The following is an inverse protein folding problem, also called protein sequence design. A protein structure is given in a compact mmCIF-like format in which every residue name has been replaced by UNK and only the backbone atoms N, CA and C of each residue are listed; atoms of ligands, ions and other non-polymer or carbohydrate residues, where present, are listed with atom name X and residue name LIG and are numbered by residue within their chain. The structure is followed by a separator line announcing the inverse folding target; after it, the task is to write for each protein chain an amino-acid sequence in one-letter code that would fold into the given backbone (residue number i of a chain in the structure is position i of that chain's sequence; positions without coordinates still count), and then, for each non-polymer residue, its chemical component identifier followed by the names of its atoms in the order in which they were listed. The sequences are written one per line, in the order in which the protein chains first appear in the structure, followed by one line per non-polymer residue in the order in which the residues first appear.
data_IF_012858600201
#
_entry.id   IF_012858600201
#
_cell.length_a   1.000
_cell.length_b   1.000
_cell.length_c   1.000
_cell.angle_alpha   90.00
_cell.angle_beta   90.00
_cell.angle_gamma   90.00
#
_symmetry.space_group_name_H-M   'P 1'
#
loop_
_entity.id
_entity.type
_entity.pdbx_description
1 polymer ?
#
# COMPACT_ATOMS: atom_id res chain seq x y z
N UNK A 1 19.95 11.44 -100.93
CA UNK A 1 18.77 10.43 -101.30
C UNK A 1 19.30 9.00 -100.31
N UNK A 2 18.38 8.32 -99.27
CA UNK A 2 18.70 7.27 -98.46
C UNK A 2 19.02 8.02 -97.24
N UNK A 3 17.92 7.89 -96.56
CA UNK A 3 17.50 7.86 -94.93
C UNK A 3 18.26 6.28 -94.69
N UNK A 4 18.46 5.85 -93.59
CA UNK A 4 18.19 4.65 -93.16
C UNK A 4 18.30 4.81 -91.84
N UNK A 5 17.15 4.55 -90.91
CA UNK A 5 16.56 4.77 -89.98
C UNK A 5 17.42 3.33 -88.93
N UNK A 6 17.85 4.14 -87.87
CA UNK A 6 18.35 3.22 -86.54
C UNK A 6 17.78 3.32 -85.48
N UNK A 7 16.57 2.46 -85.30
CA UNK A 7 15.90 2.48 -83.88
C UNK A 7 16.59 2.15 -82.39
N UNK A 8 17.14 3.10 -81.29
CA UNK A 8 17.38 2.64 -80.42
C UNK A 8 16.19 2.84 -78.99
N UNK A 9 15.59 1.78 -78.26
CA UNK A 9 14.22 2.05 -77.27
C UNK A 9 15.04 3.22 -76.15
N UNK A 10 14.42 4.22 -75.76
CA UNK A 10 14.25 4.55 -74.53
C UNK A 10 13.87 3.28 -73.57
N UNK A 11 15.20 3.26 -72.63
CA UNK A 11 14.78 2.56 -71.44
C UNK A 11 14.48 3.44 -69.97
N UNK A 12 13.15 3.44 -69.96
CA UNK A 12 12.51 4.40 -68.75
C UNK A 12 12.94 3.23 -67.51
N UNK A 13 13.95 3.76 -66.54
CA UNK A 13 14.32 3.14 -65.29
C UNK A 13 12.92 3.92 -64.76
N UNK A 14 12.57 2.53 -64.30
CA UNK A 14 11.48 2.85 -62.93
C UNK A 14 12.08 2.55 -61.71
N UNK A 15 12.40 3.29 -60.96
CA UNK A 15 12.77 3.28 -59.37
C UNK A 15 11.93 2.93 -59.18
N UNK A 16 11.72 1.70 -58.85
CA UNK A 16 10.70 1.53 -57.63
C UNK A 16 12.01 1.72 -55.55
N UNK A 17 10.85 2.98 -55.48
CA UNK A 17 11.52 3.22 -54.33
C UNK A 17 11.23 2.27 -52.99
N UNK A 18 11.95 1.30 -52.44
CA UNK A 18 11.69 0.37 -51.65
C UNK A 18 11.76 1.11 -50.42
N UNK A 19 10.16 1.35 -50.05
CA UNK A 19 9.79 2.15 -48.52
C UNK A 19 10.74 0.71 -47.58
N UNK A 20 10.87 1.09 -46.92
CA UNK A 20 11.40 0.03 -45.51
C UNK A 20 10.31 -0.22 -44.68
N UNK A 21 9.97 -1.39 -44.84
CA UNK A 21 9.04 -1.79 -43.85
C UNK A 21 9.39 -2.13 -42.81
N UNK A 22 8.78 -1.26 -41.79
CA UNK A 22 9.86 -1.74 -40.14
C UNK A 22 9.51 -3.31 -39.76
N UNK A 23 11.02 -4.06 -39.81
CA UNK A 23 10.72 -5.55 -39.47
C UNK A 23 10.17 -5.41 -38.20
N UNK A 24 9.22 -5.00 -37.45
CA UNK A 24 9.06 -4.95 -36.23
C UNK A 24 9.51 -6.69 -35.91
N UNK A 25 10.94 -7.25 -35.94
CA UNK A 25 11.42 -8.65 -35.06
C UNK A 25 10.60 -8.32 -33.84
N UNK A 26 9.64 -10.06 -33.95
CA UNK A 26 9.73 -10.30 -32.63
C UNK A 26 10.27 -10.33 -32.09
N UNK A 27 11.04 -9.77 -30.92
CA UNK A 27 11.87 -9.95 -30.15
C UNK A 27 11.75 -11.42 -29.51
N UNK A 28 11.88 -13.03 -29.83
CA UNK A 28 12.00 -13.80 -29.35
C UNK A 28 12.72 -13.55 -27.91
N UNK A 29 11.65 -13.28 -26.43
CA UNK A 29 12.14 -13.90 -25.13
C UNK A 29 13.62 -14.81 -25.10
N UNK A 30 14.62 -14.25 -25.30
CA UNK A 30 16.01 -14.85 -25.11
C UNK A 30 15.94 -14.42 -23.56
N UNK A 31 15.58 -15.36 -22.93
CA UNK A 31 15.64 -15.55 -21.22
C UNK A 31 16.89 -16.19 -20.92
N UNK A 32 17.63 -14.87 -19.91
CA UNK A 32 19.18 -15.67 -19.60
C UNK A 32 20.04 -14.26 -20.07
N UNK A 33 20.60 -14.24 -19.23
CA UNK A 33 21.65 -13.09 -19.63
C UNK A 33 23.15 -13.39 -18.79
N UNK A 34 24.28 -13.00 -19.34
CA UNK A 34 25.73 -13.64 -18.73
C UNK A 34 26.15 -12.91 -18.22
N UNK A 35 26.52 -13.03 -16.84
CA UNK A 35 27.40 -12.15 -16.18
C UNK A 35 29.16 -13.30 -15.79
N UNK A 36 30.23 -12.82 -15.72
CA UNK A 36 31.34 -12.98 -15.57
C UNK A 36 31.05 -14.30 -14.42
N UNK A 37 31.56 -15.21 -14.64
CA UNK A 37 31.39 -16.85 -13.97
C UNK A 37 30.41 -17.35 -13.94
N UNK A 38 29.07 -16.75 -14.55
CA UNK A 38 27.71 -17.61 -14.70
C UNK A 38 27.51 -17.63 -13.12
N UNK A 39 27.18 -16.73 -11.93
CA UNK A 39 26.99 -17.31 -10.77
C UNK A 39 25.57 -17.35 -10.28
N UNK A 40 25.26 -18.08 -9.15
CA UNK A 40 24.34 -18.28 -8.76
C UNK A 40 23.46 -17.52 -7.56
N UNK A 41 22.21 -17.08 -7.86
CA UNK A 41 21.56 -16.27 -6.96
C UNK A 41 20.23 -16.52 -6.63
N UNK A 42 19.94 -16.50 -4.96
CA UNK A 42 18.50 -16.69 -4.39
C UNK A 42 18.59 -16.19 -3.33
N UNK A 43 17.05 -15.69 -2.92
CA UNK A 43 17.10 -14.85 -2.13
C UNK A 43 17.34 -15.13 -0.72
N UNK A 44 17.89 -14.30 -0.11
CA UNK A 44 19.02 -14.85 1.00
C UNK A 44 20.10 -14.84 1.00
N UNK A 45 20.82 -15.00 -0.27
CA UNK A 45 22.28 -15.33 -0.96
C UNK A 45 23.15 -14.51 0.04
N UNK A 46 24.29 -14.31 0.64
CA UNK A 46 25.27 -13.58 0.86
C UNK A 46 24.51 -12.73 2.66
N UNK A 47 23.17 -13.22 3.04
CA UNK A 47 22.82 -12.37 4.49
C UNK A 47 23.75 -13.14 5.55
N UNK A 48 23.70 -11.79 6.25
CA UNK A 48 24.99 -12.40 7.38
C UNK A 48 24.25 -11.22 8.70
N UNK A 49 24.35 -11.66 9.65
CA UNK A 49 24.19 -11.20 11.09
C UNK A 49 24.84 -9.63 11.04
N UNK A 50 23.89 -8.88 11.58
CA UNK A 50 24.71 -7.19 11.59
C UNK A 50 24.18 -6.49 10.17
N UNK A 51 23.77 -7.29 9.09
CA UNK A 51 23.37 -6.66 7.90
C UNK A 51 22.06 -5.79 8.32
N UNK A 52 21.89 -4.86 7.92
CA UNK A 52 20.86 -3.80 8.04
C UNK A 52 20.09 -3.64 6.64
N UNK A 53 19.15 -3.36 6.41
CA UNK A 53 18.25 -2.92 5.33
C UNK A 53 17.40 -1.33 5.60
N UNK A 54 17.05 -0.71 4.79
CA UNK A 54 16.15 -0.18 4.95
C UNK A 54 14.93 0.05 3.36
N UNK A 55 14.25 0.04 3.61
CA UNK A 55 13.38 0.13 2.57
C UNK A 55 12.08 0.73 2.13
N UNK A 56 11.88 1.22 1.45
CA UNK A 56 9.94 1.78 0.91
C UNK A 56 9.70 0.62 -0.02
N UNK A 57 8.34 0.35 0.26
CA UNK A 57 7.67 -0.82 0.10
C UNK A 57 6.27 -0.71 0.15
N UNK A 58 5.58 -1.14 -1.11
CA UNK A 58 4.25 -1.63 -0.81
C UNK A 58 3.56 -2.89 -1.41
N UNK A 59 2.35 -3.50 -0.74
CA UNK A 59 1.74 -4.23 -1.60
C UNK A 59 -0.02 -4.15 -1.76
N UNK A 60 -0.14 -4.80 -2.58
CA UNK A 60 -1.80 -4.38 -3.34
C UNK A 60 -2.78 -4.90 -1.82
N UNK A 61 -2.64 -5.91 -1.10
CA UNK A 61 -3.09 -6.74 0.10
C UNK A 61 -3.32 -5.59 1.22
N UNK A 62 -2.22 -4.37 1.36
CA UNK A 62 -1.92 -3.70 2.07
C UNK A 62 -2.30 -2.04 1.85
N UNK A 63 -3.21 -1.58 1.94
CA UNK A 63 -3.86 -0.45 1.78
C UNK A 63 -3.80 0.04 0.02
N UNK A 64 -4.11 -0.83 -0.13
CA UNK A 64 -3.76 -0.32 -2.28
C UNK A 64 -2.66 -0.54 -2.22
N UNK A 65 -1.33 -0.57 -1.95
CA UNK A 65 -0.43 -0.47 -2.25
C UNK A 65 0.08 0.74 -2.06
N UNK A 66 -0.17 1.39 -0.87
CA UNK A 66 0.20 2.83 0.15
C UNK A 66 1.64 2.19 0.36
N UNK A 67 2.54 3.11 0.22
CA UNK A 67 3.98 3.14 0.84
C UNK A 67 4.08 3.57 2.19
N UNK A 68 5.11 2.75 2.58
CA UNK A 68 5.62 2.42 4.21
C UNK A 68 6.88 2.05 4.07
N UNK A 69 8.33 2.82 5.09
CA UNK A 69 9.08 2.33 5.03
C UNK A 69 9.42 0.94 6.41
N UNK A 70 10.10 -0.07 5.62
CA UNK A 70 10.69 -1.00 6.76
C UNK A 70 12.03 -1.37 7.09
N UNK A 71 12.38 -0.99 8.66
CA UNK A 71 13.92 -1.07 8.54
C UNK A 71 14.36 -2.84 9.16
N UNK A 72 14.90 -3.54 8.57
CA UNK A 72 15.65 -4.41 8.83
C UNK A 72 16.57 -4.53 9.42
N UNK A 73 16.67 -5.32 10.83
CA UNK A 73 18.28 -5.76 11.17
C UNK A 73 18.55 -6.81 11.25
N UNK A 74 19.75 -7.74 10.83
CA UNK A 74 19.67 -9.09 11.13
C UNK A 74 20.27 -9.18 12.78
N UNK A 75 19.92 -9.08 13.48
CA UNK A 75 20.41 -9.69 14.83
C UNK A 75 21.20 -11.14 15.19
N UNK A 76 20.33 -11.41 14.53
CA UNK A 76 21.80 -12.78 14.82
C UNK A 76 20.50 -14.41 14.39
N UNK A 77 20.95 -15.32 15.36
CA UNK A 77 19.98 -16.56 15.14
C UNK A 77 19.05 -16.80 16.13
N UNK A 78 18.00 -17.89 16.07
CA UNK A 78 16.70 -18.15 16.95
C UNK A 78 16.28 -19.74 16.45
N UNK A 79 16.24 -20.10 17.29
CA UNK A 79 15.62 -21.65 17.07
C UNK A 79 14.39 -21.92 17.52
N UNK A 80 13.85 -22.16 15.76
CA UNK A 80 12.13 -22.00 16.10
C UNK A 80 11.64 -23.78 15.80
N UNK A 81 11.57 -24.38 16.89
CA UNK A 81 11.16 -25.95 16.78
C UNK A 81 12.63 -26.82 16.03
N UNK A 82 12.56 -27.41 15.03
CA UNK A 82 13.59 -28.24 14.73
C UNK A 82 14.80 -27.12 13.88
N UNK A 83 14.20 -25.88 13.22
CA UNK A 83 14.86 -24.96 12.30
C UNK A 83 15.37 -23.61 13.07
N UNK A 84 17.12 -23.81 12.59
CA UNK A 84 17.23 -22.67 12.57
C UNK A 84 16.99 -21.21 12.04
N UNK A 85 16.93 -20.17 12.47
CA UNK A 85 16.10 -18.65 11.76
C UNK A 85 16.96 -18.14 11.80
N UNK A 86 16.93 -16.89 11.11
CA UNK A 86 17.68 -15.50 11.36
C UNK A 86 16.41 -14.84 12.38
N UNK A 87 17.26 -14.23 13.44
CA UNK A 87 16.18 -13.46 14.17
C UNK A 87 16.64 -11.74 13.74
N UNK A 88 15.33 -11.43 13.47
CA UNK A 88 15.87 -9.86 12.95
C UNK A 88 14.96 -9.08 13.59
N UNK A 89 15.03 -7.61 13.96
CA UNK A 89 14.75 -6.56 14.76
C UNK A 89 14.18 -5.39 13.29
N UNK A 90 12.90 -5.35 13.61
CA UNK A 90 12.11 -4.65 12.62
C UNK A 90 11.76 -3.47 12.99
N UNK A 91 11.82 -2.17 12.35
CA UNK A 91 11.08 -0.78 12.27
C UNK A 91 10.36 -0.51 11.21
N UNK A 92 9.00 -0.66 11.55
CA UNK A 92 8.04 -0.15 10.72
C UNK A 92 8.09 1.66 10.53
N UNK A 93 7.51 2.41 9.95
CA UNK A 93 7.38 3.66 9.40
C UNK A 93 5.95 3.79 8.35
N UNK A 94 5.09 3.77 9.22
CA UNK A 94 3.84 3.86 7.96
C UNK A 94 3.01 5.11 8.48
N UNK A 95 3.33 6.15 7.58
CA UNK A 95 3.04 7.68 7.89
C UNK A 95 3.57 8.24 9.27
N UNK A 96 2.42 8.50 9.90
CA UNK A 96 2.66 8.82 11.35
C UNK A 96 3.15 7.46 12.55
N UNK A 97 2.87 6.41 11.82
CA UNK A 97 2.83 5.34 12.84
C UNK A 97 4.04 4.51 12.72
N UNK A 98 4.61 4.32 14.10
CA UNK A 98 6.11 3.31 13.87
C UNK A 98 5.81 2.16 15.15
N UNK A 99 6.32 1.14 14.72
CA UNK A 99 5.91 -0.26 15.07
C UNK A 99 7.36 -1.10 14.90
N UNK A 100 8.31 -1.34 16.48
CA UNK A 100 9.21 -1.77 16.33
C UNK A 100 8.33 -3.39 16.93
N UNK A 101 9.83 -4.20 16.16
CA UNK A 101 9.45 -5.82 16.69
C UNK A 101 10.16 -6.33 16.11
N UNK A 102 10.33 -8.00 16.28
CA UNK A 102 10.90 -8.74 15.75
C UNK A 102 10.08 -9.76 14.85
N UNK A 103 11.07 -10.01 13.60
CA UNK A 103 10.50 -11.35 12.82
C UNK A 103 11.52 -11.77 12.57
N UNK A 104 11.00 -13.46 12.21
CA UNK A 104 12.00 -14.48 12.36
C UNK A 104 11.85 -14.61 10.27
N UNK A 105 13.24 -15.07 10.02
CA UNK A 105 13.41 -15.34 8.43
C UNK A 105 14.25 -16.44 8.44
N UNK A 106 13.44 -17.49 7.65
CA UNK A 106 14.40 -18.65 7.12
C UNK A 106 15.43 -18.26 6.63
N UNK A 107 16.73 -19.77 6.96
CA UNK A 107 18.21 -19.36 6.64
C UNK A 107 18.05 -19.61 4.87
N UNK A 108 17.56 -20.49 4.46
CA UNK A 108 17.76 -21.15 2.93
C UNK A 108 16.41 -20.38 2.10
N UNK A 109 15.06 -19.64 2.55
CA UNK A 109 14.62 -19.06 2.41
C UNK A 109 14.08 -17.78 3.25
N UNK A 110 14.26 -16.83 3.25
CA UNK A 110 14.41 -15.70 4.08
C UNK A 110 12.73 -14.98 3.67
N UNK A 111 12.17 -15.71 3.92
CA UNK A 111 10.23 -15.69 4.64
C UNK A 111 10.23 -15.78 5.52
N UNK A 112 9.06 -14.54 6.28
CA UNK A 112 9.20 -14.52 7.24
C UNK A 112 8.10 -15.27 7.68
N UNK A 113 7.80 -16.22 8.90
CA UNK A 113 7.85 -17.40 9.73
C UNK A 113 7.47 -17.17 10.82
N UNK A 114 7.30 -16.24 11.70
CA UNK A 114 7.41 -15.87 13.07
C UNK A 114 7.37 -14.35 13.20
N UNK A 115 7.40 -14.20 14.52
CA UNK A 115 7.82 -12.71 15.26
C UNK A 115 6.33 -12.11 15.97
N UNK A 116 6.81 -10.89 16.07
CA UNK A 116 5.38 -9.82 16.83
C UNK A 116 4.39 -9.63 16.52
N UNK A 117 3.39 -9.69 16.75
CA UNK A 117 1.78 -9.62 16.82
C UNK A 117 1.61 -8.78 15.31
N UNK A 118 2.00 -7.10 16.19
CA UNK A 118 1.61 -5.92 15.46
C UNK A 118 2.39 -5.83 13.90
N UNK A 119 3.37 -6.48 14.04
CA UNK A 119 4.10 -6.63 12.97
C UNK A 119 3.22 -7.56 11.84
N UNK A 120 2.33 -8.23 12.07
CA UNK A 120 2.24 -9.49 10.89
C UNK A 120 1.25 -8.86 9.49
N UNK A 121 0.63 -7.62 9.81
CA UNK A 121 0.62 -7.28 8.42
C UNK A 121 1.28 -6.46 7.73
N UNK A 122 2.67 -5.74 8.11
CA UNK A 122 3.43 -5.44 6.88
C UNK A 122 4.51 -6.86 6.74
N UNK A 123 4.99 -8.15 8.07
CA UNK A 123 5.39 -8.86 7.65
C UNK A 123 4.82 -9.77 5.96
N UNK A 124 3.45 -9.45 6.62
CA UNK A 124 2.64 -10.39 5.10
C UNK A 124 2.92 -9.20 4.17
N UNK A 125 2.56 -8.59 4.04
CA UNK A 125 3.29 -7.51 2.85
C UNK A 125 4.51 -7.57 2.22
N UNK A 126 5.72 -7.80 3.15
CA UNK A 126 7.39 -8.31 2.86
C UNK A 126 7.53 -9.38 2.47
N UNK A 127 6.28 -10.78 2.97
CA UNK A 127 6.98 -11.95 2.23
C UNK A 127 5.88 -12.43 1.07
N UNK A 128 4.70 -11.81 0.82
CA UNK A 128 4.21 -11.85 -0.38
C UNK A 128 5.11 -10.97 -1.72
N UNK A 129 5.93 -9.70 -1.18
CA UNK A 129 6.56 -9.55 -2.04
C UNK A 129 8.19 -10.52 -2.28
N UNK A 130 8.27 -11.30 -1.96
CA UNK A 130 9.73 -12.05 -1.99
C UNK A 130 9.54 -13.54 -1.93
N UNK A 131 8.31 -14.12 -1.83
CA UNK A 131 7.89 -15.23 -1.75
C UNK A 131 8.15 -16.20 -2.89
N UNK A 132 7.60 -15.88 -4.07
CA UNK A 132 7.66 -15.45 -5.45
C UNK A 132 8.97 -16.50 -5.39
N UNK A 133 10.04 -15.61 -5.73
CA UNK A 133 11.49 -15.28 -5.74
C UNK A 133 11.94 -17.17 -4.97
N UNK A 134 11.66 -16.49 -3.38
CA UNK A 134 12.27 -18.09 -3.08
C UNK A 134 11.82 -19.47 -3.52
N UNK A 135 10.30 -19.05 -4.20
CA UNK A 135 9.77 -20.52 -4.59
C UNK A 135 10.50 -20.92 -5.72
N UNK A 136 11.34 -19.83 -6.35
CA UNK A 136 11.73 -20.26 -7.52
C UNK A 136 13.29 -20.24 -7.42
N UNK A 137 13.90 -19.59 -6.63
CA UNK A 137 15.59 -19.39 -6.53
C UNK A 137 15.86 -18.95 -4.66
N UNK A 138 15.79 -20.30 -4.18
CA UNK A 138 16.40 -20.49 -2.51
C UNK A 138 17.44 -20.98 -2.31
N UNK A 139 17.73 -21.02 -1.23
CA UNK A 139 19.25 -21.50 -0.97
C UNK A 139 19.02 -22.94 -1.15
N UNK A 140 18.14 -24.30 -1.31
CA UNK A 140 18.43 -25.22 -1.34
C UNK A 140 19.16 -25.83 -2.34
N UNK A 141 20.70 -26.26 -1.99
CA UNK A 141 20.79 -26.92 -3.67
C UNK A 141 20.73 -28.66 -4.16
N UNK A 142 19.78 -28.98 -3.53
CA UNK A 142 18.91 -30.28 -3.66
C UNK A 142 17.85 -30.08 -3.98
N UNK A 143 17.29 -28.62 -4.13
CA UNK A 143 16.11 -28.70 -4.44
C UNK A 143 15.43 -28.90 -5.63
N UNK A 144 15.95 -29.10 -6.84
CA UNK A 144 16.27 -29.68 -8.03
C UNK A 144 15.68 -28.28 -9.08
N UNK A 145 14.28 -28.16 -9.23
CA UNK A 145 13.99 -26.88 -10.50
C UNK A 145 13.31 -25.50 -9.28
N UNK A 146 13.75 -25.47 -7.77
CA UNK A 146 13.56 -24.64 -7.23
C UNK A 146 15.09 -24.00 -6.07
N UNK A 147 16.13 -24.25 -6.59
CA UNK A 147 17.40 -24.18 -5.92
C UNK A 147 17.69 -23.35 -6.31
N UNK A 148 19.00 -22.48 -6.34
CA UNK A 148 19.82 -21.27 -6.76
C UNK A 148 19.71 -21.12 -8.21
N UNK A 149 19.62 -19.86 -8.99
CA UNK A 149 19.41 -19.89 -10.09
C UNK A 149 20.18 -19.26 -10.94
N UNK A 150 20.98 -20.00 -12.00
CA UNK A 150 21.89 -19.09 -12.87
C UNK A 150 21.08 -17.73 -13.25
N UNK A 151 21.72 -16.62 -13.32
CA UNK A 151 21.19 -15.74 -14.53
C UNK A 151 21.35 -15.94 -16.05
N UNK A 152 21.93 -17.05 -16.53
CA UNK A 152 22.24 -17.42 -17.63
C UNK A 152 20.80 -18.25 -17.79
N UNK A 153 20.09 -19.43 -16.63
CA UNK A 153 19.12 -19.40 -17.49
C UNK A 153 18.22 -18.92 -18.02
N UNK A 154 17.76 -19.86 -19.03
CA UNK A 154 16.72 -18.83 -19.97
C UNK A 154 15.36 -19.01 -19.23
N UNK A 155 15.17 -19.56 -18.39
CA UNK A 155 13.79 -18.95 -16.92
C UNK A 155 14.50 -19.48 -15.64
N UNK A 156 13.88 -19.33 -14.84
CA UNK A 156 13.80 -19.45 -13.40
C UNK A 156 12.41 -20.11 -12.92
N UNK A 157 11.90 -20.23 -13.55
CA UNK A 157 10.12 -20.80 -13.33
C UNK A 157 9.00 -20.34 -14.36
N UNK A 158 8.12 -20.96 -13.88
CA UNK A 158 6.79 -20.85 -14.61
C UNK A 158 5.64 -20.40 -13.65
N UNK A 159 4.50 -19.11 -13.39
CA UNK A 159 3.87 -18.87 -12.61
C UNK A 159 3.75 -18.51 -11.36
N UNK A 160 3.83 -17.59 -10.49
CA UNK A 160 3.22 -16.94 -9.69
C UNK A 160 2.59 -16.87 -9.15
N UNK A 161 1.11 -16.69 -10.33
CA UNK A 161 -0.12 -16.73 -9.73
C UNK A 161 -0.63 -16.61 -11.31
N UNK A 162 -1.75 -17.80 -11.09
CA UNK A 162 -2.98 -18.30 -12.34
C UNK A 162 -2.12 -17.51 -13.57
N UNK A 163 -1.50 -18.54 -14.38
CA UNK A 163 -1.14 -18.46 -15.84
C UNK A 163 0.22 -17.26 -16.12
N UNK A 164 1.02 -16.98 -16.60
CA UNK A 164 1.94 -15.94 -16.83
C UNK A 164 2.79 -16.69 -17.94
N UNK A 165 3.63 -15.72 -18.08
CA UNK A 165 4.90 -16.06 -18.99
C UNK A 165 5.42 -16.44 -18.00
N UNK A 166 7.23 -16.72 -18.70
CA UNK A 166 7.85 -17.58 -17.51
C UNK A 166 8.47 -15.86 -17.00
N UNK A 167 9.76 -16.78 -15.99
CA UNK A 167 9.93 -15.80 -15.01
C UNK A 167 11.64 -15.75 -15.82
N UNK A 168 12.10 -14.72 -16.33
CA UNK A 168 13.45 -14.56 -17.04
C UNK A 168 14.13 -13.42 -17.07
N UNK A 169 15.55 -14.00 -16.58
CA UNK A 169 16.35 -12.92 -16.24
C UNK A 169 16.42 -11.92 -17.86
N UNK A 170 15.98 -10.46 -18.28
CA UNK A 170 16.14 -10.20 -19.13
C UNK A 170 17.28 -8.81 -19.66
N UNK A 171 17.84 -8.14 -18.57
CA UNK A 171 18.70 -7.38 -19.17
C UNK A 171 19.80 -7.11 -17.98
N UNK A 172 21.15 -6.73 -18.19
CA UNK A 172 21.88 -6.19 -17.39
C UNK A 172 21.84 -4.79 -16.90
N UNK A 173 21.83 -3.91 -16.11
CA UNK A 173 20.67 -2.48 -16.18
C UNK A 173 21.75 -1.75 -14.81
N UNK A 174 22.31 -0.92 -15.05
CA UNK A 174 22.98 -0.43 -13.64
C UNK A 174 21.92 0.85 -13.07
N UNK A 175 21.39 0.57 -12.16
CA UNK A 175 20.16 1.07 -11.30
C UNK A 175 20.75 1.90 -10.09
N UNK A 176 19.77 2.94 -10.00
CA UNK A 176 20.12 4.12 -8.96
C UNK A 176 19.15 4.13 -8.16
N UNK A 177 19.28 3.63 -6.57
CA UNK A 177 18.42 3.99 -5.86
C UNK A 177 19.19 5.30 -5.03
N UNK A 178 18.32 5.38 -3.59
CA UNK A 178 18.72 5.77 -2.51
C UNK A 178 19.88 5.58 -1.64
N UNK A 179 19.86 3.67 -1.40
CA UNK A 179 21.25 3.47 -1.39
C UNK A 179 23.04 3.44 -2.06
N UNK A 180 22.27 3.75 -3.15
CA UNK A 180 23.75 3.77 -4.01
C UNK A 180 23.36 3.46 -5.57
N UNK A 181 24.49 3.08 -6.21
CA UNK A 181 24.32 2.59 -7.77
C UNK A 181 24.70 0.95 -7.42
N UNK A 182 24.14 0.05 -8.09
CA UNK A 182 24.14 -0.86 -8.52
C UNK A 182 24.33 -1.48 -9.66
N UNK A 183 25.22 -2.56 -10.35
CA UNK A 183 25.55 -3.28 -11.82
C UNK A 183 23.79 -4.56 -11.22
N UNK A 184 23.01 -4.78 -11.39
CA UNK A 184 21.73 -5.42 -11.74
C UNK A 184 21.74 -6.31 -12.79
N UNK A 185 20.92 -7.57 -12.48
CA UNK A 185 20.25 -8.00 -13.40
C UNK A 185 18.55 -7.91 -12.98
N UNK A 186 18.06 -7.63 -13.90
CA UNK A 186 16.70 -7.49 -14.74
C UNK A 186 15.94 -9.14 -14.73
N UNK A 187 15.06 -9.47 -13.34
CA UNK A 187 14.33 -9.94 -13.56
C UNK A 187 12.85 -9.83 -13.91
N UNK A 188 12.11 -10.40 -15.10
CA UNK A 188 10.91 -9.67 -15.49
C UNK A 188 10.06 -11.00 -16.20
N UNK A 189 8.68 -10.85 -15.66
CA UNK A 189 7.54 -12.01 -16.86
C UNK A 189 6.32 -10.52 -17.20
N UNK A 190 5.70 -10.88 -17.93
CA UNK A 190 4.30 -10.57 -18.47
C UNK A 190 2.94 -10.93 -17.69
N UNK A 191 2.38 -10.23 -16.98
CA UNK A 191 1.03 -10.87 -16.60
C UNK A 191 0.22 -9.54 -16.47
N UNK A 192 -1.30 -9.98 -17.09
CA UNK A 192 -2.34 -9.08 -16.78
C UNK A 192 -1.79 -7.78 -18.20
N UNK A 193 -1.60 -7.79 -19.44
CA UNK A 193 -0.89 -6.96 -19.80
C UNK A 193 0.29 -6.10 -19.43
N UNK A 194 0.80 -6.36 -18.67
CA UNK A 194 2.01 -5.26 -17.70
C UNK A 194 2.99 -6.31 -17.81
N UNK A 195 4.17 -5.57 -17.87
CA UNK A 195 5.95 -6.67 -17.34
C UNK A 195 6.03 -6.13 -15.80
N UNK A 196 6.04 -6.94 -15.46
CA UNK A 196 6.82 -6.71 -13.60
C UNK A 196 8.24 -7.01 -14.19
N UNK A 197 8.95 -6.10 -13.38
CA UNK A 197 10.32 -6.04 -12.91
C UNK A 197 10.97 -5.96 -11.32
N UNK A 198 12.17 -6.93 -11.43
CA UNK A 198 12.71 -6.91 -10.38
C UNK A 198 14.25 -6.94 -10.36
N UNK A 199 14.82 -5.86 -9.73
CA UNK A 199 16.25 -5.31 -9.85
C UNK A 199 16.92 -6.77 -8.82
N UNK A 200 17.99 -7.78 -9.16
CA UNK A 200 18.92 -8.30 -8.63
C UNK A 200 20.25 -8.18 -7.93
N UNK A 201 20.87 -7.73 -7.60
CA UNK A 201 22.84 -7.92 -7.96
C UNK A 201 22.88 -9.23 -7.31
N UNK A 202 24.31 -9.60 -8.12
CA UNK A 202 24.49 -11.04 -7.78
C UNK A 202 25.49 -10.80 -6.38
N UNK A 203 25.47 -11.97 -5.24
CA UNK A 203 25.93 -11.75 -4.05
C UNK A 203 25.15 -11.32 -3.00
N UNK A 204 23.94 -10.39 -3.39
CA UNK A 204 22.85 -9.70 -2.63
C UNK A 204 21.58 -10.37 -2.12
N UNK A 205 21.30 -10.04 -0.88
CA UNK A 205 20.41 -11.16 -0.56
C UNK A 205 19.40 -10.90 -0.88
N UNK A 206 18.60 -9.47 -1.14
CA UNK A 206 17.37 -9.09 -1.70
C UNK A 206 16.87 -8.40 -3.08
N UNK A 207 16.18 -8.51 -3.51
CA UNK A 207 16.16 -7.63 -4.72
C UNK A 207 16.50 -6.18 -4.18
N UNK A 208 17.05 -5.10 -5.16
CA UNK A 208 17.10 -3.71 -4.45
C UNK A 208 16.21 -2.79 -5.15
N UNK A 209 15.36 -3.09 -6.04
CA UNK A 209 14.21 -2.45 -6.38
C UNK A 209 12.83 -3.83 -6.95
N UNK A 210 11.71 -3.53 -7.17
CA UNK A 210 10.87 -3.82 -8.14
C UNK A 210 9.79 -3.27 -8.11
N UNK A 211 8.90 -3.61 -9.16
CA UNK A 211 7.53 -3.06 -9.95
C UNK A 211 7.17 -3.79 -10.26
N UNK A 212 5.81 -4.24 -9.67
CA UNK A 212 5.06 -5.84 -10.20
C UNK A 212 3.48 -5.04 -10.23
N UNK A 213 2.89 -6.11 -10.86
CA UNK A 213 1.32 -5.77 -11.33
C UNK A 213 0.81 -7.16 -11.05
N UNK A 214 -0.81 -6.76 -10.25
CA UNK A 214 -1.49 -7.65 -10.73
C UNK A 214 -1.88 -9.09 -11.54
N UNK A 215 -2.61 -9.27 -11.48
CA UNK A 215 -3.33 -9.87 -12.78
C UNK A 215 -4.92 -9.19 -13.03
N UNK A 216 -5.47 -8.63 -14.39
CA UNK A 216 -6.49 -8.36 -14.59
C UNK A 216 -6.69 -8.58 -15.87
N UNK A 217 -8.26 -9.06 -16.00
CA UNK A 217 -8.50 -9.43 -17.38
C UNK A 217 -8.56 -8.30 -18.25
N UNK A 218 -8.94 -7.05 -17.92
CA UNK A 218 -9.26 -6.19 -18.52
C UNK A 218 -8.77 -4.91 -18.08
N UNK A 219 -8.83 -3.65 -18.53
CA UNK A 219 -7.94 -2.22 -17.90
C UNK A 219 -6.69 -2.21 -17.12
N UNK A 220 -6.29 -1.35 -16.77
CA UNK A 220 -5.07 -0.98 -16.21
C UNK A 220 -5.03 -1.43 -15.02
N UNK A 221 -3.93 -2.61 -15.01
CA UNK A 221 -3.43 -3.46 -13.58
C UNK A 221 -2.86 -2.98 -12.81
N UNK A 222 -3.30 -2.50 -11.46
CA UNK A 222 -2.93 -2.02 -10.24
C UNK A 222 -1.39 -2.70 -9.98
N UNK A 223 -0.43 -1.94 -9.36
CA UNK A 223 0.73 -2.28 -8.53
C UNK A 223 0.13 -3.28 -7.94
N UNK A 224 0.91 -4.35 -7.97
CA UNK A 224 0.93 -5.41 -7.18
C UNK A 224 1.99 -5.34 -5.51
N UNK A 225 3.31 -4.95 -5.97
CA UNK A 225 3.88 -4.76 -5.00
C UNK A 225 5.41 -3.93 -5.35
N UNK A 226 5.60 -2.94 -4.59
CA UNK A 226 7.21 -2.16 -5.43
C UNK A 226 7.60 -1.77 -3.81
N UNK A 227 9.51 -2.21 -3.83
CA UNK A 227 9.98 -1.96 -3.06
C UNK A 227 11.15 -1.08 -3.81
N UNK A 228 11.71 -0.17 -2.99
CA UNK A 228 13.03 0.55 -3.11
C UNK A 228 14.15 0.56 -2.23
N UNK A 229 15.04 0.09 -2.29
CA UNK A 229 16.60 -0.08 -0.98
C UNK A 229 16.41 1.37 -1.07
N UNK A 230 16.58 1.78 0.20
CA UNK A 230 16.94 2.84 0.76
C UNK A 230 18.22 3.47 1.36
N UNK A 231 18.63 2.02 2.18
CA UNK A 231 20.05 2.41 2.77
C UNK A 231 20.45 0.55 2.87
N UNK A 232 21.37 0.18 3.37
CA UNK A 232 22.17 -1.25 3.29
C UNK A 232 23.57 -0.71 3.92
N UNK A 233 24.05 -1.30 5.39
CA UNK A 233 24.66 -1.50 6.46
C UNK A 233 25.53 -2.86 6.19
N UNK A 234 26.73 -3.08 6.23
CA UNK A 234 27.05 -4.69 6.66
C UNK A 234 27.46 -3.90 8.27
N UNK A 235 27.82 -5.75 9.18
CA UNK A 235 28.38 -5.57 10.50
C UNK A 235 27.85 -4.80 11.41
N UNK A 236 26.79 -4.04 11.51
CA UNK A 236 26.32 -3.46 12.16
C UNK A 236 26.01 -4.60 13.73
N UNK A 237 26.88 -3.67 14.58
CA UNK A 237 26.72 -4.27 16.03
C UNK A 237 26.12 -4.16 17.27
N UNK A 238 25.62 -2.93 17.02
CA UNK A 238 24.53 -1.91 18.22
C UNK A 238 23.00 -1.87 17.44
N UNK A 239 22.27 -2.56 18.19
CA UNK A 239 20.87 -1.85 18.20
C UNK A 239 20.39 -0.84 16.78
N UNK A 240 20.29 -1.25 16.22
CA UNK A 240 20.48 0.04 15.37
C UNK A 240 19.19 1.71 15.39
N UNK A 241 18.16 0.50 16.12
CA UNK A 241 16.69 1.03 16.73
C UNK A 241 16.74 1.69 18.14
N UNK A 242 18.00 1.99 18.92
CA UNK A 242 18.02 2.35 20.28
C UNK A 242 17.28 3.93 20.36
N UNK A 243 16.78 3.92 21.27
CA UNK A 243 16.29 5.29 21.57
C UNK A 243 15.04 5.15 20.43
N UNK A 244 14.42 4.43 20.03
CA UNK A 244 12.97 4.54 19.44
C UNK A 244 12.21 3.61 19.91
N UNK A 245 11.29 4.45 20.56
CA UNK A 245 10.09 3.97 21.50
C UNK A 245 8.88 3.85 20.21
N UNK A 246 8.31 2.00 19.87
CA UNK A 246 7.29 1.95 19.32
C UNK A 246 6.17 2.58 19.96
N UNK A 247 4.96 2.91 19.13
CA UNK A 247 3.69 3.72 19.19
C UNK A 247 3.16 1.92 19.97
N UNK A 248 3.29 0.97 20.03
CA UNK A 248 3.00 0.38 21.22
C UNK A 248 2.86 0.41 22.45
N UNK A 249 4.33 0.41 22.44
CA UNK A 249 4.52 0.60 23.97
C UNK A 249 4.93 2.68 24.30
N UNK A 250 4.11 3.56 23.44
CA UNK A 250 4.12 4.75 23.87
C UNK A 250 3.36 4.83 25.11
N UNK A 251 3.20 5.60 26.40
CA UNK A 251 3.05 5.83 26.84
C UNK A 251 1.94 6.34 26.98
N UNK A 252 1.66 7.19 25.88
CA UNK A 252 0.52 7.95 25.83
C UNK A 252 -0.46 7.76 24.93
N UNK A 253 -0.18 6.69 24.43
CA UNK A 253 -0.95 5.71 23.74
C UNK A 253 -1.91 4.19 24.50
N UNK A 254 -1.37 4.50 25.46
CA UNK A 254 -1.86 3.29 26.35
C UNK A 254 -3.42 2.86 26.95
N UNK A 255 -3.53 4.47 27.20
CA UNK A 255 -5.13 4.29 27.62
C UNK A 255 -6.28 4.73 25.96
N UNK A 256 -5.72 4.26 24.56
CA UNK A 256 -6.33 5.32 24.34
C UNK A 256 -7.11 3.91 23.16
N UNK A 257 -8.70 3.71 22.48
CA UNK A 257 -9.50 3.44 22.28
C UNK A 257 -8.72 2.57 20.60
N UNK A 258 -8.57 1.27 20.97
CA UNK A 258 -9.02 0.75 19.77
C UNK A 258 -9.34 0.92 18.33
N UNK A 259 -8.71 0.75 17.17
CA UNK A 259 -8.68 0.61 15.92
C UNK A 259 -9.12 -0.20 15.16
N UNK A 260 -9.01 -1.38 15.86
CA UNK A 260 -8.83 -2.69 14.49
C UNK A 260 -9.99 -3.20 14.08
N UNK A 261 -11.33 -2.92 14.38
CA UNK A 261 -12.90 -2.97 14.08
C UNK A 261 -13.30 -1.20 13.45
N UNK A 262 -13.78 -1.65 12.32
CA UNK A 262 -14.63 -0.56 11.52
C UNK A 262 -16.07 -0.39 12.33
N UNK A 263 -16.61 0.44 13.16
CA UNK A 263 -17.40 -0.02 13.75
C UNK A 263 -18.58 0.76 13.38
N UNK A 264 -18.10 2.53 13.32
CA UNK A 264 -19.04 3.12 12.77
C UNK A 264 -19.21 3.67 11.17
N UNK A 265 -20.73 3.88 10.80
CA UNK A 265 -20.68 4.32 9.22
C UNK A 265 -21.24 5.27 8.89
N UNK A 266 -21.37 6.27 8.05
CA UNK A 266 -21.46 7.35 7.20
C UNK A 266 -21.76 7.42 5.33
N UNK A 267 -22.72 7.08 5.27
CA UNK A 267 -22.80 6.95 3.52
C UNK A 267 -23.74 8.10 3.63
N UNK A 268 -23.20 8.81 2.71
CA UNK A 268 -23.86 10.59 2.10
C UNK A 268 -23.28 10.53 0.75
N UNK A 269 -23.91 11.36 -0.19
CA UNK A 269 -23.53 12.06 -1.66
C UNK A 269 -22.88 13.02 -0.99
N UNK A 270 -21.90 13.60 -1.94
CA UNK A 270 -21.22 14.44 -1.94
C UNK A 270 -21.93 16.22 -2.55
N UNK A 271 -21.77 17.45 -2.11
CA UNK A 271 -22.38 18.39 -2.17
C UNK A 271 -22.91 18.67 -3.39
N UNK A 272 -22.28 18.26 -4.21
CA UNK A 272 -22.79 18.94 -6.00
C UNK A 272 -23.52 16.87 -6.71
N UNK A 273 -23.00 16.58 -5.51
CA UNK A 273 -24.04 14.63 -5.88
C UNK A 273 -23.03 13.84 -7.35
N UNK A 274 -21.89 14.25 -7.31
CA UNK A 274 -21.14 14.07 -8.10
C UNK A 274 -20.40 12.43 -7.81
N UNK A 275 -20.42 12.10 -6.51
CA UNK A 275 -20.03 10.51 -5.81
C UNK A 275 -20.87 10.76 -4.62
N UNK A 276 -20.80 9.32 -4.24
CA UNK A 276 -21.36 8.44 -2.98
C UNK A 276 -20.14 8.41 -2.14
N UNK A 277 -19.81 8.89 -0.93
CA UNK A 277 -19.05 7.99 0.18
C UNK A 277 -19.27 7.81 1.14
N UNK A 278 -19.08 6.47 1.35
CA UNK A 278 -19.14 5.23 2.39
C UNK A 278 -18.42 5.45 3.38
N UNK A 279 -18.01 6.15 4.20
CA UNK A 279 -17.03 6.77 5.48
C UNK A 279 -17.39 5.25 6.55
N UNK A 280 -16.63 4.64 6.93
CA UNK A 280 -16.47 3.65 7.86
C UNK A 280 -15.10 4.43 8.49
N UNK A 281 -15.29 4.62 10.30
CA UNK A 281 -14.77 4.43 10.91
C UNK A 281 -14.46 4.31 12.30
N UNK A 282 -13.41 4.43 13.15
CA UNK A 282 -13.23 4.19 14.64
C UNK A 282 -12.52 4.56 15.05
N UNK A 283 -12.04 5.24 16.50
CA UNK A 283 -13.80 4.36 17.21
C UNK A 283 -14.66 5.61 17.21
N UNK A 284 -15.84 4.99 17.98
CA UNK A 284 -17.35 6.18 17.36
C UNK A 284 -17.10 7.24 18.73
N UNK A 285 -16.15 7.59 19.27
CA UNK A 285 -15.85 8.76 19.87
C UNK A 285 -14.35 9.09 19.63
N UNK A 286 -13.63 9.71 18.83
CA UNK A 286 -12.36 9.76 18.45
C UNK A 286 -11.73 10.80 19.56
N UNK A 287 -10.61 10.19 20.22
CA UNK A 287 -9.83 11.08 21.48
C UNK A 287 -9.40 11.58 20.60
N UNK A 288 -9.23 13.08 21.45
CA UNK A 288 -8.35 14.14 21.20
C UNK A 288 -6.28 12.82 21.50
N UNK A 289 -5.27 12.85 21.07
CA UNK A 289 -3.95 12.27 20.85
C UNK A 289 -4.22 11.14 20.94
N UNK A 290 -4.88 10.32 20.32
CA UNK A 290 -5.18 9.28 20.15
C UNK A 290 -5.86 8.72 18.49
N UNK A 291 -4.85 7.51 18.36
CA UNK A 291 -5.61 6.93 16.95
C UNK A 291 -7.04 7.18 16.68
N UNK A 292 -7.05 6.90 15.17
CA UNK A 292 -8.65 6.92 14.81
C UNK A 292 -8.20 6.37 13.88
N UNK A 293 -9.23 5.45 12.81
CA UNK A 293 -8.69 4.93 11.18
C UNK A 293 -10.22 5.24 10.66
N UNK A 294 -10.01 5.56 9.36
CA UNK A 294 -11.50 5.77 8.52
C UNK A 294 -11.00 4.75 7.45
N UNK A 295 -12.14 4.19 6.62
CA UNK A 295 -11.97 4.12 5.83
C UNK A 295 -13.20 4.28 4.67
N UNK A 296 -12.73 4.74 3.46
CA UNK A 296 -13.88 5.53 2.57
C UNK A 296 -13.67 4.86 1.12
N UNK A 297 -15.44 4.37 0.93
CA UNK A 297 -15.26 3.69 -0.68
C UNK A 297 -15.94 4.88 -1.12
N UNK A 298 -15.29 5.28 -2.11
CA UNK A 298 -16.23 6.62 -3.35
C UNK A 298 -16.81 5.28 -4.37
N UNK A 299 -18.30 5.89 -4.44
CA UNK A 299 -19.06 4.77 -5.32
C UNK A 299 -19.52 6.09 -6.07
N UNK A 300 -19.75 5.35 -7.37
CA UNK A 300 -20.73 5.64 -8.37
C UNK A 300 -22.31 6.63 -7.66
N UNK A 301 -22.36 7.59 -8.27
CA UNK A 301 -23.60 8.15 -7.93
C UNK A 301 -24.64 7.49 -8.20
N UNK A 302 -25.03 6.49 -9.69
CA UNK A 302 -25.98 5.77 -9.96
C UNK A 302 -25.82 4.57 -9.23
N UNK A 303 -25.12 3.79 -9.19
CA UNK A 303 -25.15 2.86 -8.54
C UNK A 303 -24.46 2.38 -7.34
N UNK A 304 -24.59 2.07 -6.09
CA UNK A 304 -24.25 2.43 -4.46
C UNK A 304 -23.18 1.38 -4.17
N UNK A 305 -22.98 0.19 -5.13
CA UNK A 305 -21.81 -1.10 -5.40
C UNK A 305 -21.12 -0.82 -6.31
N UNK A 306 -21.34 0.43 -6.99
CA UNK A 306 -19.99 0.51 -8.16
C UNK A 306 -18.74 1.81 -7.65
N UNK A 307 -17.85 0.87 -7.32
CA UNK A 307 -16.49 1.74 -6.56
C UNK A 307 -16.25 2.50 -7.75
N UNK A 308 -15.55 3.79 -7.50
CA UNK A 308 -15.61 4.73 -8.50
C UNK A 308 -13.38 4.04 -8.66
N UNK A 309 -12.82 4.52 -9.69
CA UNK A 309 -11.32 4.31 -9.91
C UNK A 309 -10.79 5.50 -9.79
N UNK A 310 -9.42 5.45 -9.34
CA UNK A 310 -8.43 6.73 -9.76
C UNK A 310 -8.83 7.86 -8.91
N UNK A 311 -9.16 7.39 -7.70
CA UNK A 311 -9.78 8.56 -7.04
C UNK A 311 -8.59 9.61 -6.28
N UNK A 312 -8.28 10.50 -6.33
CA UNK A 312 -7.56 11.55 -5.98
C UNK A 312 -8.60 12.44 -4.73
N UNK A 313 -8.38 12.68 -3.59
CA UNK A 313 -8.66 13.38 -2.25
C UNK A 313 -7.81 13.13 -1.21
N UNK A 314 -8.45 14.48 -0.27
CA UNK A 314 -7.77 14.78 0.51
C UNK A 314 -8.70 14.82 2.15
N UNK A 315 -8.09 14.86 3.45
CA UNK A 315 -8.82 14.97 4.46
C UNK A 315 -8.42 16.24 5.13
N UNK A 316 -9.62 17.03 4.40
CA UNK A 316 -8.85 18.44 5.41
C UNK A 316 -9.84 18.64 6.89
N UNK A 317 -9.30 19.43 7.83
CA UNK A 317 -9.99 19.50 9.12
C UNK A 317 -10.19 21.06 9.00
N UNK A 318 -11.28 21.68 9.14
CA UNK A 318 -11.57 22.96 9.19
C UNK A 318 -12.41 23.48 10.53
N UNK A 319 -11.77 24.78 10.43
CA UNK A 319 -12.58 25.57 11.74
C UNK A 319 -14.52 25.79 11.34
N UNK A 320 -15.16 25.94 12.07
CA UNK A 320 -16.55 26.27 12.15
C UNK A 320 -16.98 27.28 11.19
N UNK A 321 -16.19 27.82 10.54
CA UNK A 321 -16.51 29.16 9.49
C UNK A 321 -16.34 28.55 8.16
N UNK A 322 -15.42 27.34 7.93
CA UNK A 322 -15.51 26.53 7.12
C UNK A 322 -14.22 27.45 5.98
N UNK A 323 -13.44 28.13 6.68
CA UNK A 323 -12.27 28.51 6.23
C UNK A 323 -11.12 28.24 5.47
N UNK A 324 -10.60 28.70 4.41
CA UNK A 324 -8.92 28.17 3.89
C UNK A 324 -8.36 29.23 4.40
N UNK A 325 -6.96 28.81 4.34
CA UNK A 325 -6.21 27.53 4.36
C UNK A 325 -7.30 26.37 5.62
N UNK A 326 -6.96 24.76 5.15
CA UNK A 326 -7.71 24.30 6.08
C UNK A 326 -6.70 24.36 7.17
N UNK A 327 -7.22 24.25 8.63
CA UNK A 327 -6.17 24.09 10.22
C UNK A 327 -5.47 22.96 9.59
N UNK A 328 -6.00 21.40 9.15
CA UNK A 328 -5.18 20.60 8.93
C UNK A 328 -5.54 19.79 7.46
N UNK A 329 -4.47 18.94 6.52
CA UNK A 329 -4.58 17.99 5.46
C UNK A 329 -3.78 16.93 5.77
N UNK A 330 -4.36 16.09 5.85
CA UNK A 330 -3.77 14.09 6.00
C UNK A 330 -3.18 14.03 5.09
N UNK A 331 -3.32 14.22 4.15
CA UNK A 331 -2.36 14.37 2.68
C UNK A 331 -1.16 15.08 2.88
N UNK A 332 -1.40 16.32 3.65
CA UNK A 332 0.42 16.99 3.34
C UNK A 332 1.10 16.43 4.59
N UNK A 333 0.38 16.29 5.93
CA UNK A 333 0.93 15.50 6.85
C UNK A 333 1.32 14.93 6.70
N UNK A 334 1.07 13.53 5.54
CA UNK A 334 1.74 12.20 5.14
C UNK A 334 3.08 12.12 3.86
N UNK A 335 3.14 13.74 4.15
CA UNK A 335 4.43 14.18 2.61
C UNK A 335 3.64 14.25 0.96
N UNK A 336 2.42 14.19 1.13
CA UNK A 336 1.65 13.95 -0.32
C UNK A 336 0.62 15.13 -0.79
N UNK A 337 0.82 15.65 -2.23
CA UNK A 337 -0.12 16.72 -2.33
C UNK A 337 -1.79 16.10 -2.32
N UNK A 338 -1.92 15.08 -2.60
CA UNK A 338 -2.99 14.51 -2.36
C UNK A 338 -3.22 12.99 -2.02
N UNK A 339 -4.18 12.07 -1.25
CA UNK A 339 -4.41 10.92 -1.24
C UNK A 339 -4.72 10.24 -2.44
N UNK A 340 -4.29 9.16 -2.70
CA UNK A 340 -5.09 8.13 -3.71
C UNK A 340 -5.27 6.93 -3.53
N UNK A 341 -6.58 6.54 -4.46
CA UNK A 341 -6.85 4.97 -4.28
C UNK A 341 -7.19 5.07 -5.70
N UNK A 342 -6.77 3.94 -5.99
CA UNK A 342 -6.71 3.02 -7.24
C UNK A 342 -8.56 2.81 -7.64
N UNK A 343 -9.01 1.84 -6.55
CA UNK A 343 -10.22 1.05 -6.49
C UNK A 343 -11.17 1.71 -5.64
N UNK A 344 -10.68 3.28 -5.27
CA UNK A 344 -12.35 3.94 -4.51
C UNK A 344 -12.38 3.25 -3.45
N UNK A 345 -11.23 2.31 -2.66
CA UNK A 345 -11.22 1.64 -1.11
C UNK A 345 -9.96 2.06 -0.52
N UNK A 346 -10.23 3.25 0.30
CA UNK A 346 -8.95 3.82 0.74
C UNK A 346 -9.15 3.67 2.22
N UNK A 347 -7.76 3.35 3.35
CA UNK A 347 -7.81 2.77 4.39
C UNK A 347 -6.74 4.16 4.69
N UNK A 348 -7.36 5.25 5.91
CA UNK A 348 -6.28 5.64 6.47
C UNK A 348 -6.13 5.61 8.12
N UNK A 349 -5.03 5.90 8.64
CA UNK A 349 -4.90 5.65 9.95
C UNK A 349 -4.38 7.33 10.40
N UNK A 350 -4.76 7.90 11.63
CA UNK A 350 -4.34 9.15 11.88
C UNK A 350 -4.46 9.30 13.46
N UNK A 351 -3.74 10.29 13.81
CA UNK A 351 -3.99 10.58 15.21
C UNK A 351 -4.63 12.10 15.26
N UNK A 352 -5.56 11.95 15.70
CA UNK A 352 -6.85 12.88 15.98
C UNK A 352 -5.60 14.20 17.21
N UNK A 353 -5.48 15.44 16.76
CA UNK A 353 -5.10 16.13 17.46
C UNK A 353 -6.23 17.52 17.75
N UNK A 354 -7.52 17.54 16.97
CA UNK A 354 -7.99 18.19 17.25
C UNK A 354 -8.87 18.07 18.47
N UNK A 355 -9.46 19.55 19.17
CA UNK A 355 -9.30 19.95 20.60
C UNK A 355 -10.72 18.67 21.15
N UNK A 356 -11.46 18.54 22.18
CA UNK A 356 -12.73 18.59 22.57
C UNK A 356 -13.70 19.06 22.36
N UNK A 357 -14.97 18.80 21.70
CA UNK A 357 -16.07 19.24 20.63
C UNK A 357 -15.99 18.91 19.32
N UNK A 358 -17.03 19.52 18.48
CA UNK A 358 -17.09 19.04 17.40
C UNK A 358 -15.97 19.31 15.99
N UNK A 359 -15.67 18.57 15.23
CA UNK A 359 -14.62 18.26 14.63
C UNK A 359 -15.05 18.08 13.17
N UNK A 360 -14.80 19.26 12.51
CA UNK A 360 -15.39 19.60 10.67
C UNK A 360 -14.46 18.55 10.06
N UNK A 361 -14.63 17.38 9.54
CA UNK A 361 -13.90 16.75 8.99
C UNK A 361 -14.54 16.71 7.31
N UNK A 362 -13.83 18.02 6.41
CA UNK A 362 -13.97 17.61 4.58
C UNK A 362 -13.34 16.58 3.97
N UNK A 363 -14.19 15.46 3.75
CA UNK A 363 -13.79 14.74 2.68
C UNK A 363 -13.59 15.11 1.18
N UNK A 364 -12.39 16.25 0.39
CA UNK A 364 -12.21 16.88 -0.40
C UNK A 364 -11.96 15.93 -1.71
N UNK A 365 -12.90 15.58 -2.90
CA UNK A 365 -12.21 14.90 -4.03
C UNK A 365 -11.82 16.07 -4.87
N UNK A 366 -10.75 15.45 -5.38
CA UNK A 366 -9.73 16.82 -6.29
C UNK A 366 -10.54 16.04 -7.74
N UNK A 367 -10.84 14.94 -7.93
CA UNK A 367 -12.00 13.88 -9.01
C UNK A 367 -10.88 12.72 -9.39
N UNK A 368 -11.39 12.24 -10.67
CA UNK A 368 -10.93 10.90 -10.99
C UNK A 368 -9.91 10.89 -11.61
N UNK A 369 -8.91 10.64 -12.19
CA UNK A 369 -7.39 10.55 -12.74
C UNK A 369 -6.31 10.40 -12.13
N UNK A 370 -5.21 9.37 -13.24
CA UNK A 370 -4.07 9.04 -12.73
C UNK A 370 -3.30 9.71 -11.77
N UNK A 371 -2.13 9.32 -11.10
CA UNK A 371 -1.23 10.42 -10.49
C UNK A 371 -0.87 11.40 -11.05
N UNK A 372 -0.17 11.20 -11.92
CA UNK A 372 0.55 12.34 -13.22
C UNK A 372 -0.48 13.11 -13.47
N UNK A 373 -1.50 13.17 -13.50
CA UNK A 373 -2.70 13.84 -14.56
C UNK A 373 -3.49 14.74 -13.09
N UNK A 374 -3.73 16.15 -13.70
CA UNK A 374 -4.94 16.41 -12.71
C UNK A 374 -6.12 16.22 -13.21
N UNK A 375 -6.95 15.96 -12.30
CA UNK A 375 -8.33 15.37 -12.94
C UNK A 375 -9.50 16.32 -13.13
N UNK A 376 -9.66 15.93 -14.58
CA UNK A 376 -10.67 16.67 -15.37
C UNK A 376 -11.95 16.97 -14.56
N UNK A 377 -12.20 15.91 -14.03
CA UNK A 377 -14.06 16.24 -13.33
C UNK A 377 -14.02 17.27 -12.21
N UNK A 378 -14.84 17.90 -12.27
CA UNK A 378 -15.07 18.88 -10.73
C UNK A 378 -14.68 17.96 -9.64
N UNK A 379 -14.46 19.03 -9.06
CA UNK A 379 -14.05 19.01 -7.29
C UNK A 379 -14.75 18.51 -6.82
N UNK A 380 -15.42 17.74 -5.52
CA UNK A 380 -16.42 18.09 -5.18
C UNK A 380 -15.79 17.70 -3.37
N UNK A 381 -17.01 17.66 -2.44
CA UNK A 381 -16.28 17.32 -1.18
C UNK A 381 -17.63 16.92 -0.37
N UNK A 382 -17.36 16.13 0.83
CA UNK A 382 -18.48 15.68 1.83
C UNK A 382 -18.12 16.10 3.14
N UNK A 383 -19.08 16.38 4.41
CA UNK A 383 -18.49 17.11 5.41
C UNK A 383 -18.89 16.40 6.55
N UNK A 384 -18.27 16.00 7.39
CA UNK A 384 -18.53 14.86 8.44
C UNK A 384 -18.02 15.44 10.04
N UNK A 385 -19.22 15.65 10.77
CA UNK A 385 -18.74 15.89 11.94
C UNK A 385 -18.79 15.33 12.59
N UNK A 386 -17.45 14.63 13.42
CA UNK A 386 -17.49 14.09 14.75
C UNK A 386 -17.11 14.79 15.79
N UNK A 387 -17.79 13.99 17.53
CA UNK A 387 -17.80 14.45 18.19
C UNK A 387 -16.12 14.65 19.07
N UNK A 388 -15.26 14.78 19.22
CA UNK A 388 -14.28 14.66 19.60
C UNK A 388 -14.15 14.53 21.01
N UNK A 389 -13.56 13.65 22.02
CA UNK A 389 -13.34 13.09 23.31
C UNK A 389 -12.37 13.77 23.72
N UNK A 390 -11.93 14.32 24.91
CA UNK A 390 -11.11 14.83 25.60
C UNK A 390 -9.93 13.19 26.37
N UNK A 391 -8.81 12.91 26.29
CA UNK A 391 -8.07 12.07 26.83
C UNK A 391 -8.62 12.11 28.41
N UNK A 392 -8.75 10.71 28.59
CA UNK A 392 -8.95 10.93 30.11
C UNK A 392 -7.55 11.42 31.20
N UNK A 393 -7.81 12.25 32.02
CA UNK A 393 -6.78 12.87 32.91
C UNK A 393 -7.72 14.05 33.47
N UNK A 394 -8.71 14.88 33.01
CA UNK A 394 -9.85 15.58 33.48
C UNK A 394 -11.12 15.00 33.32
N UNK A 395 -11.70 14.69 34.67
CA UNK A 395 -13.62 14.09 34.71
C UNK A 395 -14.43 14.48 33.92
N UNK A 396 -14.69 14.84 32.49
CA UNK A 396 -15.95 15.21 32.19
C UNK A 396 -15.93 13.94 30.99
N UNK A 397 -16.39 12.67 31.60
CA UNK A 397 -17.74 11.80 30.19
C UNK A 397 -18.83 13.29 30.06
N UNK A 398 -18.54 13.32 28.40
CA UNK A 398 -20.12 13.94 28.18
C UNK A 398 -20.73 13.10 28.45
N UNK A 399 -21.88 13.21 29.42
CA UNK A 399 -22.55 11.50 29.84
C UNK A 399 -23.41 11.72 28.44
N UNK A 400 -22.72 10.56 27.56
CA UNK A 400 -23.17 9.95 26.23
C UNK A 400 -24.48 9.38 25.87
N UNK A 401 -25.11 9.89 25.43
CA UNK A 401 -26.37 9.87 25.14
C UNK A 401 -25.92 8.31 24.38
N UNK A 402 -26.28 7.03 24.22
CA UNK A 402 -26.57 6.26 23.67
C UNK A 402 -26.82 5.92 22.21
N UNK A 403 -25.92 5.71 21.10
CA UNK A 403 -26.88 6.18 19.30
C UNK A 403 -27.93 5.58 19.65
N UNK A 404 -28.17 4.62 19.74
CA UNK A 404 -29.54 4.04 19.98
C UNK A 404 -30.78 4.45 20.41
N UNK A 405 -30.74 5.75 21.25
CA UNK A 405 -31.34 6.34 21.70
C UNK A 405 -32.00 7.64 20.61
N UNK A 406 -30.87 7.72 20.03
CA UNK A 406 -31.18 8.89 18.90
C UNK A 406 -32.21 7.79 17.64
N UNK A 407 -32.10 6.71 17.42
CA UNK A 407 -32.83 5.86 16.74
C UNK A 407 -34.54 5.39 17.40
N UNK A 408 -34.36 5.32 18.39
CA UNK A 408 -35.16 5.22 19.21
C UNK A 408 -36.48 6.41 19.11
N UNK A 409 -35.72 7.81 19.65
CA UNK A 409 -36.35 9.47 19.23
C UNK A 409 -36.81 9.22 18.14
N UNK A 410 -35.78 8.80 17.24
CA UNK A 410 -36.60 8.71 15.38
C UNK A 410 -37.89 8.14 15.04
N UNK A 411 -37.94 7.00 15.45
CA UNK A 411 -38.87 5.99 15.50
C UNK A 411 -40.03 6.43 16.61
N UNK A 412 -39.74 6.88 18.07
CA UNK A 412 -40.97 7.40 18.40
C UNK A 412 -41.91 8.77 17.70
N UNK A 413 -40.78 9.54 17.00
CA UNK A 413 -41.15 10.65 16.59
C UNK A 413 -41.79 10.56 15.40
N UNK A 414 -41.61 8.98 14.44
CA UNK A 414 -42.22 8.79 13.34
C UNK A 414 -43.56 7.97 13.91
N UNK A 415 -44.18 7.85 14.97
CA UNK A 415 -45.09 7.03 15.38
C UNK A 415 -44.93 5.37 15.10
N UNK A 416 -43.70 4.79 14.86
CA UNK A 416 -43.15 3.78 14.29
C UNK A 416 -43.19 2.59 16.03
N UNK A 417 -42.66 3.45 17.35
CA UNK A 417 -43.06 2.74 18.38
C UNK A 417 -43.60 3.71 19.27
N UNK A 418 -44.10 3.43 20.73
CA UNK A 418 -45.31 4.06 21.54
C UNK A 418 -44.08 4.58 22.35
N UNK A 419 -45.15 5.65 23.05
CA UNK A 419 -44.50 6.54 24.56
C UNK A 419 -43.94 4.90 24.99
N UNK A 420 -43.98 3.96 25.54
CA UNK A 420 -43.87 3.01 26.47
C UNK A 420 -42.22 2.68 26.15
N UNK A 421 -42.48 2.14 24.87
CA UNK A 421 -40.93 2.03 24.51
C UNK A 421 -39.78 3.07 24.12
N UNK A 422 -40.48 4.49 24.22
CA UNK A 422 -39.49 5.53 24.10
C UNK A 422 -38.92 5.55 25.50
N UNK A 423 -40.08 5.96 26.41
CA UNK A 423 -40.07 6.19 28.07
C UNK A 423 -38.98 4.90 28.66
N UNK A 424 -39.30 3.69 28.02
CA UNK A 424 -38.05 2.72 28.99
C UNK A 424 -36.49 2.79 28.50
N UNK A 425 -36.67 3.85 27.53
CA UNK A 425 -34.60 4.85 26.65
C UNK A 425 -34.56 5.78 27.82
N UNK A 426 -35.22 6.71 27.85
CA UNK A 426 -35.11 7.67 28.63
C UNK A 426 -34.98 7.40 30.28
N UNK A 427 -35.53 6.60 30.90
CA UNK A 427 -35.37 5.56 32.08
C UNK A 427 -33.63 4.78 31.95
N UNK A 428 -33.52 4.33 31.15
CA UNK A 428 -31.99 3.95 31.39
C UNK A 428 -31.25 4.97 31.33
N UNK A 429 -31.40 5.74 30.16
CA UNK A 429 -30.46 7.03 30.42
C UNK A 429 -30.80 7.65 32.65
N UNK A 430 -31.36 7.69 32.59
CA UNK A 430 -31.36 8.19 34.05
C UNK A 430 -30.62 7.52 34.83
N UNK A 431 -31.11 5.57 34.95
CA UNK A 431 -30.60 4.89 35.60
C UNK A 431 -28.67 5.08 35.27
N UNK A 432 -28.11 5.00 34.37
CA UNK A 432 -26.73 4.88 33.64
C UNK A 432 -26.18 6.17 34.13
N UNK A 433 -27.12 7.44 34.96
CA UNK A 433 -26.44 8.59 35.50
C UNK A 433 -26.27 9.41 34.21
N UNK A 434 -26.59 9.01 33.08
CA UNK A 434 -26.45 9.60 31.70
C UNK A 434 -27.35 10.92 31.22
N UNK A 435 -28.32 10.81 31.98
CA UNK A 435 -29.55 11.94 32.11
C UNK A 435 -29.79 12.24 33.57
N UNK A 436 -29.46 13.68 34.43
CA UNK A 436 -30.01 14.04 35.97
C UNK A 436 -30.87 14.41 35.30
N UNK A 437 -31.98 15.12 36.38
CA UNK A 437 -33.32 15.38 36.51
C UNK A 437 -32.95 16.41 37.43
N UNK A 438 -32.26 17.75 37.37
CA UNK A 438 -32.85 18.46 38.34
C UNK A 438 -33.60 19.15 38.79
N UNK A 439 -33.94 18.74 40.86
CA UNK A 439 -34.59 18.94 41.60
C UNK A 439 -34.71 20.53 41.63
#
# INVERSE_FOLDING_TARGET
MKASFLALPVIVILIFGATPLPFVAAQMQAGGVSLPGDPLWYAGIGLKKGDFFRYSMCHVDYKECSEFEMNIWIKGDIQSGTEEKWNTEVLVYDGNKKIKGEMDLGKLAPEPSGGSADLSVYRGAFKSSIVWLSAFANGYYEGGDKGPKKFSAKSWGKIGNIGGEQIIPTAIETVKVKAGTYDTVLVSWKTGGAISKVWVVDGFPFPIKAQTYTHVSTGIPPSEYKFELLEYKENVQQDPFVGITSDIDNPELKDCPKTDSLTNSIKRPTKNFSYQIHAYYTPEYPVQGCPMKWQFNFLSKYLDTEFLNQVQYDILIVDDKFTLPAIRSIAKEQGYDYIYSPSGLSTIDMIVKEPPGTAHYVIYVYGLAPPELVPSTPLDYLVIDLPIAAKKGTDIHPPNIPSWIKNNAGWWADGSIDDNSFVQGIQFLIKEGIMKISS
#
